data_IF_110895113202
#
_entry.id   IF_110895113202
#
_cell.length_a   1.000
_cell.length_b   1.000
_cell.length_c   1.000
_cell.angle_alpha   90.00
_cell.angle_beta   90.00
_cell.angle_gamma   90.00
#
_symmetry.space_group_name_H-M   'P 1'
#
loop_
_entity.id
_entity.type
_entity.pdbx_description
1 polymer ?
#
# COMPACT_ATOMS: atom_id res chain seq x y z
N UNK A 1 -2.37 -4.06 27.52
CA UNK A 1 -1.33 -4.49 28.45
C UNK A 1 -0.68 -3.50 28.69
N UNK A 2 0.24 -2.76 27.64
CA UNK A 2 1.02 -1.17 28.28
C UNK A 2 0.34 -0.48 29.45
N UNK A 3 -0.47 -0.72 29.74
CA UNK A 3 -1.16 -0.21 30.87
C UNK A 3 -1.11 -0.79 32.31
N UNK A 4 -0.55 -1.82 32.48
CA UNK A 4 -0.28 -2.36 33.69
C UNK A 4 1.35 -2.15 33.90
N UNK A 5 1.63 -1.46 34.89
CA UNK A 5 2.98 -0.85 35.40
C UNK A 5 4.23 -1.79 35.51
N UNK A 6 4.92 -1.96 34.66
CA UNK A 6 6.18 -3.12 35.25
C UNK A 6 6.20 -3.83 33.80
N UNK A 7 4.96 -3.38 32.71
CA UNK A 7 4.77 -4.36 31.53
C UNK A 7 5.30 -3.91 30.62
N UNK A 8 6.28 -3.91 29.82
CA UNK A 8 6.37 -3.47 28.34
C UNK A 8 6.70 -4.52 27.44
N UNK A 9 5.66 -3.80 26.38
CA UNK A 9 5.44 -4.61 25.29
C UNK A 9 5.76 -3.12 23.60
N UNK A 10 6.49 -3.49 23.53
CA UNK A 10 7.09 -2.94 22.10
C UNK A 10 7.04 -3.72 20.53
N UNK A 11 6.35 -2.99 19.87
CA UNK A 11 6.36 -3.78 18.38
C UNK A 11 6.86 -3.00 17.32
N UNK A 12 7.01 -3.22 16.09
CA UNK A 12 6.88 -2.67 14.86
C UNK A 12 5.89 -1.77 14.33
N UNK A 13 5.74 -0.92 13.73
CA UNK A 13 4.55 0.24 13.30
C UNK A 13 3.52 -1.13 13.12
N UNK A 14 2.22 -1.02 13.10
CA UNK A 14 0.88 -1.19 12.81
C UNK A 14 1.19 -1.13 11.22
N UNK A 15 0.90 -2.28 10.48
CA UNK A 15 1.22 -2.34 8.98
C UNK A 15 1.89 -2.44 8.33
N UNK A 16 2.89 -2.55 9.74
CA UNK A 16 4.36 -2.49 8.65
C UNK A 16 4.65 -4.06 8.05
N UNK A 17 4.96 -4.21 6.43
CA UNK A 17 5.52 -5.03 5.72
C UNK A 17 7.26 -5.74 6.01
N UNK A 18 7.13 -6.70 6.53
CA UNK A 18 7.82 -7.97 7.25
C UNK A 18 8.64 -8.76 6.50
N UNK A 19 9.88 -8.95 6.89
CA UNK A 19 10.21 -10.16 6.42
C UNK A 19 10.19 -11.67 6.84
N UNK A 20 10.22 -12.95 6.46
CA UNK A 20 10.49 -14.15 6.98
C UNK A 20 11.51 -14.16 8.00
N UNK A 21 11.35 -14.21 9.07
CA UNK A 21 12.23 -14.29 10.46
C UNK A 21 12.37 -12.77 10.96
N UNK A 22 11.89 -11.71 10.88
CA UNK A 22 11.78 -10.31 11.28
C UNK A 22 11.43 -10.68 12.53
N UNK A 23 11.90 -9.95 13.37
CA UNK A 23 11.23 -9.67 15.09
C UNK A 23 10.28 -8.57 14.34
N UNK A 24 8.59 -9.07 15.19
CA UNK A 24 8.03 -8.13 14.86
C UNK A 24 7.33 -7.14 16.55
N UNK A 25 8.21 -8.22 17.29
CA UNK A 25 7.20 -7.60 18.78
C UNK A 25 8.92 -8.28 19.69
N UNK A 26 8.69 -7.81 20.74
CA UNK A 26 8.93 -8.26 22.13
C UNK A 26 8.49 -7.74 23.38
N UNK A 27 8.33 -8.03 24.27
CA UNK A 27 7.97 -8.18 25.46
C UNK A 27 8.59 -8.49 26.75
N UNK A 28 8.57 -7.67 27.74
CA UNK A 28 9.69 -7.90 28.57
C UNK A 28 9.01 -7.54 30.14
N UNK A 29 9.08 -7.91 31.41
CA UNK A 29 9.23 -6.91 32.50
C UNK A 29 9.89 -5.84 33.15
N UNK A 30 9.60 -4.56 32.99
CA UNK A 30 10.82 -3.68 33.37
C UNK A 30 11.50 -3.79 34.87
N UNK A 31 11.05 -4.21 36.25
CA UNK A 31 11.48 -4.61 37.22
C UNK A 31 11.79 -6.01 37.69
N UNK A 32 12.66 -6.47 38.35
CA UNK A 32 13.57 -7.24 38.98
C UNK A 32 12.46 -8.71 39.13
N UNK A 33 11.17 -8.15 39.59
CA UNK A 33 9.82 -9.15 39.73
C UNK A 33 8.72 -8.30 39.31
N UNK A 34 7.95 -8.54 38.90
CA UNK A 34 6.63 -8.65 39.11
C UNK A 34 5.26 -9.27 39.17
N UNK A 35 4.40 -8.39 39.90
CA UNK A 35 3.47 -9.01 40.69
C UNK A 35 2.27 -10.85 39.86
N UNK A 36 2.19 -11.78 40.33
CA UNK A 36 1.46 -12.45 39.44
C UNK A 36 -0.13 -12.30 39.20
N UNK A 37 -0.51 -11.40 39.63
CA UNK A 37 -1.78 -10.90 38.89
C UNK A 37 -1.67 -10.17 37.65
N UNK A 38 -0.50 -9.64 37.85
CA UNK A 38 -0.45 -8.31 36.46
C UNK A 38 -0.14 -9.51 35.64
N UNK A 39 0.57 -10.30 35.60
CA UNK A 39 1.20 -11.75 34.92
C UNK A 39 -0.09 -11.88 34.14
N UNK A 40 -1.13 -12.65 34.79
CA UNK A 40 -2.33 -13.18 34.34
C UNK A 40 -3.02 -12.34 34.18
N UNK A 41 -3.18 -10.84 34.01
CA UNK A 41 -3.94 -9.61 33.55
C UNK A 41 -3.38 -9.64 32.14
N UNK A 42 -1.97 -9.54 31.66
CA UNK A 42 -1.86 -9.17 30.81
C UNK A 42 -1.77 -10.30 29.72
N UNK A 43 -1.54 -11.45 30.14
CA UNK A 43 -1.91 -12.55 29.78
C UNK A 43 -3.51 -13.18 28.86
N UNK A 44 -4.08 -12.64 29.72
CA UNK A 44 -5.43 -12.69 29.83
C UNK A 44 -5.74 -11.69 28.80
N UNK A 45 -5.15 -10.40 28.82
CA UNK A 45 -5.03 -9.56 27.49
C UNK A 45 -4.94 -9.47 26.45
N UNK A 46 -3.71 -10.53 26.04
CA UNK A 46 -3.20 -10.89 25.00
C UNK A 46 -3.79 -12.85 24.64
N UNK A 47 -4.99 -12.78 24.99
CA UNK A 47 -5.71 -14.30 24.91
C UNK A 47 -6.47 -13.85 23.15
N UNK A 48 -6.13 -14.63 21.93
CA UNK A 48 -6.72 -14.35 20.84
C UNK A 48 -5.09 -14.16 20.10
N UNK A 49 -4.44 -13.48 20.67
CA UNK A 49 -3.00 -13.02 20.07
C UNK A 49 -2.79 -10.95 20.48
N UNK A 50 -1.90 -10.87 20.87
CA UNK A 50 -1.32 -9.71 20.73
C UNK A 50 -1.02 -9.01 19.72
N UNK A 51 -0.56 -9.35 18.99
CA UNK A 51 0.57 -9.27 17.00
C UNK A 51 0.06 -10.15 16.18
N UNK A 52 -0.36 -9.87 14.91
CA UNK A 52 -0.45 -10.92 13.94
C UNK A 52 -0.31 -10.39 13.28
N UNK A 53 0.38 -11.75 11.57
CA UNK A 53 1.16 -11.44 10.84
C UNK A 53 0.36 -11.27 9.44
N UNK A 54 -0.22 -10.93 9.31
CA UNK A 54 -1.33 -11.21 7.81
C UNK A 54 -0.20 -11.54 6.55
N UNK A 55 -0.41 -12.61 5.86
CA UNK A 55 0.53 -13.18 4.82
C UNK A 55 0.00 -12.29 3.57
N UNK A 56 0.30 -11.99 2.74
CA UNK A 56 0.16 -11.10 1.17
C UNK A 56 -0.30 -12.34 0.49
N UNK A 57 -1.65 -11.91 -0.51
CA UNK A 57 -1.68 -12.91 -1.49
C UNK A 57 -0.96 -12.74 -2.57
N UNK A 58 -1.19 -14.05 -3.44
CA UNK A 58 -0.63 -13.99 -4.76
C UNK A 58 -1.63 -13.40 -5.52
N UNK A 59 -1.22 -12.31 -5.86
CA UNK A 59 -2.31 -10.68 -6.77
C UNK A 59 -1.91 -10.75 -7.97
N UNK A 60 -2.56 -10.57 -9.07
CA UNK A 60 -2.32 -9.65 -10.33
C UNK A 60 -2.33 -8.26 -10.56
N UNK A 61 -1.50 -7.80 -10.44
CA UNK A 61 -1.88 -6.28 -10.50
C UNK A 61 -1.51 -5.81 -12.23
N UNK A 62 -2.88 -5.08 -12.40
CA UNK A 62 -3.26 -4.51 -13.93
C UNK A 62 -2.78 -3.06 -13.55
N UNK A 63 -1.95 -2.59 -14.59
CA UNK A 63 -1.67 -1.18 -14.63
C UNK A 63 -1.96 -0.35 -15.78
N UNK A 64 -2.56 0.76 -15.74
CA UNK A 64 -2.92 1.62 -16.94
C UNK A 64 -2.65 3.09 -16.80
N UNK A 65 -1.22 3.09 -17.80
CA UNK A 65 -0.65 4.41 -18.08
C UNK A 65 -0.55 5.29 -19.43
N UNK A 66 -0.36 6.70 -18.57
CA UNK A 66 -0.72 7.41 -20.11
C UNK A 66 0.41 7.15 -21.27
N UNK A 67 -0.58 7.36 -22.80
CA UNK A 67 0.51 6.98 -23.42
C UNK A 67 1.61 8.09 -23.79
N UNK A 68 1.28 9.27 -22.47
CA UNK A 68 2.39 10.80 -23.28
C UNK A 68 3.26 10.36 -22.31
N UNK A 69 3.49 8.95 -21.59
CA UNK A 69 4.55 8.94 -20.84
C UNK A 69 5.86 9.04 -22.14
N UNK A 70 7.06 9.00 -21.05
CA UNK A 70 8.20 9.00 -22.35
C UNK A 70 8.77 7.57 -22.44
N UNK A 71 9.84 7.26 -23.29
CA UNK A 71 9.90 5.32 -23.39
C UNK A 71 10.86 5.00 -22.12
N UNK A 72 11.54 6.00 -21.86
CA UNK A 72 12.09 5.82 -20.67
C UNK A 72 11.86 5.66 -19.22
N UNK A 73 10.55 6.48 -19.37
CA UNK A 73 9.81 6.94 -18.30
C UNK A 73 9.18 5.46 -17.89
N UNK A 74 8.29 5.28 -18.94
CA UNK A 74 7.82 4.11 -19.15
C UNK A 74 8.46 2.41 -18.94
N UNK A 75 10.05 2.68 -18.79
CA UNK A 75 10.57 1.38 -18.27
C UNK A 75 10.93 1.34 -16.97
N UNK A 76 11.22 2.30 -16.46
CA UNK A 76 11.89 2.30 -15.54
C UNK A 76 10.91 1.96 -14.56
N UNK A 77 9.02 3.20 -15.03
CA UNK A 77 8.12 2.54 -13.97
C UNK A 77 7.87 0.83 -14.43
N UNK A 78 7.68 0.35 -15.05
CA UNK A 78 7.45 -0.81 -15.27
C UNK A 78 8.70 -1.45 -14.37
N UNK A 79 10.01 -1.38 -14.55
CA UNK A 79 10.82 -2.00 -14.10
C UNK A 79 10.37 -2.12 -11.83
N UNK A 80 10.35 -0.79 -11.97
CA UNK A 80 9.97 -0.62 -10.46
C UNK A 80 8.67 -1.09 -10.02
N UNK A 81 7.40 -1.02 -10.62
CA UNK A 81 6.72 -2.23 -10.24
C UNK A 81 6.47 -3.33 -10.19
N UNK A 82 7.07 -3.87 -11.46
CA UNK A 82 7.82 -5.46 -11.27
C UNK A 82 8.41 -5.61 -9.69
N UNK A 83 9.46 -4.88 -9.15
CA UNK A 83 10.50 -5.04 -8.17
C UNK A 83 9.51 -5.02 -7.04
N UNK A 84 8.57 -3.85 -7.17
CA UNK A 84 7.53 -4.34 -5.90
C UNK A 84 6.69 -5.75 -5.64
N UNK A 85 6.17 -5.83 -7.01
CA UNK A 85 5.25 -6.81 -6.88
C UNK A 85 5.39 -7.97 -6.61
N UNK A 86 6.97 -7.87 -6.89
CA UNK A 86 7.77 -9.59 -7.18
C UNK A 86 8.10 -9.80 -5.23
N UNK A 87 8.45 -9.23 -4.62
CA UNK A 87 8.50 -8.71 -3.17
C UNK A 87 7.62 -9.52 -2.49
N UNK A 88 6.20 -8.52 -3.09
CA UNK A 88 4.83 -9.21 -2.17
C UNK A 88 4.98 -10.63 -2.64
N UNK A 89 5.63 -11.65 -3.63
CA UNK A 89 4.81 -12.40 -4.05
C UNK A 89 3.78 -12.40 -5.13
N UNK A 90 3.74 -11.61 -5.84
CA UNK A 90 2.18 -11.51 -7.05
C UNK A 90 3.26 -11.58 -7.72
N UNK A 91 1.92 -10.91 -9.21
CA UNK A 91 2.88 -11.29 -10.76
C UNK A 91 1.78 -9.70 -10.96
N UNK A 92 3.25 -8.70 -12.12
CA UNK A 92 2.53 -7.43 -12.90
C UNK A 92 2.14 -8.12 -13.89
N UNK A 93 0.96 -7.68 -14.47
CA UNK A 93 -0.48 -7.85 -16.00
C UNK A 93 0.76 -7.10 -17.26
N UNK A 94 0.70 -6.92 -18.23
CA UNK A 94 1.42 -6.10 -19.16
C UNK A 94 0.87 -4.57 -18.94
N UNK A 95 1.43 -3.92 -18.89
CA UNK A 95 1.40 -2.26 -18.68
C UNK A 95 0.68 -1.80 -19.67
N UNK A 96 -0.92 -1.42 -19.63
CA UNK A 96 -1.35 -1.04 -20.74
C UNK A 96 -1.27 0.57 -21.08
N UNK A 97 -1.24 1.25 -22.23
CA UNK A 97 -1.36 2.65 -22.29
C UNK A 97 -2.51 3.19 -22.91
N UNK A 98 -3.63 3.92 -22.21
CA UNK A 98 -4.39 4.43 -22.14
C UNK A 98 -4.07 6.10 -23.34
N UNK A 99 -4.84 6.20 -24.60
CA UNK A 99 -5.01 7.63 -24.78
C UNK A 99 -5.76 8.23 -23.86
N UNK A 100 -5.87 9.75 -24.63
CA UNK A 100 -6.43 10.53 -23.49
C UNK A 100 -7.96 11.01 -23.77
N UNK A 101 -8.72 9.82 -23.45
CA UNK A 101 -10.40 10.06 -24.11
C UNK A 101 -10.60 9.12 -22.76
N UNK A 102 -11.90 9.41 -21.65
CA UNK A 102 -12.74 8.71 -20.42
C UNK A 102 -12.73 6.88 -21.43
N UNK A 103 -13.19 6.94 -22.28
CA UNK A 103 -13.15 5.81 -22.86
C UNK A 103 -12.14 4.63 -23.61
N UNK A 104 -11.07 5.52 -23.82
CA UNK A 104 -10.24 4.93 -24.04
C UNK A 104 -9.42 4.16 -22.73
N UNK A 105 -9.56 5.13 -21.12
CA UNK A 105 -9.29 4.57 -20.12
C UNK A 105 -9.56 3.52 -19.86
N UNK A 106 -11.56 3.47 -20.03
CA UNK A 106 -12.44 2.27 -19.56
C UNK A 106 -12.12 1.48 -19.85
N UNK A 107 -11.83 1.33 -21.45
CA UNK A 107 -11.10 0.05 -22.46
C UNK A 107 -9.94 -0.71 -21.87
N UNK A 108 -9.03 0.03 -21.60
CA UNK A 108 -7.67 -0.32 -20.89
C UNK A 108 -8.15 -0.95 -19.62
N UNK A 109 -8.54 -0.40 -18.92
CA UNK A 109 -8.79 -1.19 -17.52
C UNK A 109 -9.89 -2.37 -17.47
N UNK A 110 -10.81 -2.62 -18.37
CA UNK A 110 -11.57 -3.90 -18.92
C UNK A 110 -10.94 -4.76 -19.06
N UNK A 111 -9.67 -4.34 -19.98
CA UNK A 111 -9.08 -5.42 -20.64
C UNK A 111 -8.12 -6.03 -19.70
N UNK A 112 -7.77 -5.30 -18.40
CA UNK A 112 -6.69 -5.69 -17.23
C UNK A 112 -7.95 -6.37 -16.66
N UNK A 113 -8.44 -6.01 -16.11
CA UNK A 113 -9.69 -7.12 -15.50
C UNK A 113 -10.09 -8.20 -16.46
N UNK A 114 -10.47 -8.49 -17.50
CA UNK A 114 -10.84 -9.58 -18.25
C UNK A 114 -9.38 -10.77 -18.26
N UNK A 115 -8.21 -9.65 -18.43
CA UNK A 115 -6.68 -10.10 -17.83
C UNK A 115 -7.11 -10.84 -16.55
N UNK A 116 -7.75 -10.76 -15.40
CA UNK A 116 -7.95 -11.21 -14.73
C UNK A 116 -7.15 -10.44 -13.18
N UNK A 117 -6.93 -8.78 -13.19
CA UNK A 117 -6.22 -8.02 -12.53
C UNK A 117 -7.20 -8.26 -10.92
N UNK A 118 -6.38 -8.55 -10.20
CA UNK A 118 -7.29 -8.58 -8.90
C UNK A 118 -6.73 -7.07 -8.28
N UNK A 119 -6.00 -6.07 -8.93
CA UNK A 119 -5.68 -4.75 -8.33
C UNK A 119 -5.63 -3.85 -9.55
N UNK A 120 -6.11 -3.21 -9.87
CA UNK A 120 -5.64 -1.75 -10.50
C UNK A 120 -4.93 -0.28 -10.56
N UNK A 121 -3.85 -0.26 -11.11
CA UNK A 121 -3.09 1.07 -10.89
C UNK A 121 -3.52 1.75 -11.72
N UNK A 122 -3.69 3.10 -12.05
CA UNK A 122 -3.66 4.25 -12.68
C UNK A 122 -2.53 4.99 -12.40
N UNK A 123 -1.26 5.15 -13.39
CA UNK A 123 -0.24 5.96 -13.33
C UNK A 123 -0.58 7.06 -14.35
N UNK A 124 0.00 8.21 -13.36
CA UNK A 124 -0.12 9.36 -14.15
C UNK A 124 -1.53 10.34 -14.48
N UNK A 125 -1.97 9.38 -13.18
CA UNK A 125 -3.71 10.38 -13.52
C UNK A 125 -3.44 12.25 -12.96
N UNK A 126 -3.63 12.73 -13.58
CA UNK A 126 -3.88 14.73 -12.79
C UNK A 126 -4.48 14.55 -12.16
N UNK A 127 -4.62 13.79 -10.43
CA UNK A 127 -5.56 14.06 -9.12
C UNK A 127 -5.63 15.44 -9.37
N UNK A 128 -5.19 15.97 -9.52
CA UNK A 128 -6.02 18.18 -9.25
C UNK A 128 -6.98 18.10 -10.44
N UNK A 129 -6.77 17.50 -11.82
CA UNK A 129 -7.57 17.84 -12.38
C UNK A 129 -9.07 17.28 -12.66
N UNK A 130 -10.22 17.42 -11.71
CA UNK A 130 -11.69 17.13 -12.15
C UNK A 130 -12.37 16.65 -13.66
N UNK A 131 -11.49 17.21 -14.57
CA UNK A 131 -11.26 16.88 -15.64
C UNK A 131 -10.51 15.78 -16.55
N UNK A 132 -9.62 14.97 -15.75
CA UNK A 132 -8.63 14.18 -15.95
C UNK A 132 -9.25 12.78 -16.88
N UNK A 133 -9.01 12.26 -18.06
CA UNK A 133 -9.57 11.29 -18.62
C UNK A 133 -9.73 10.43 -17.64
N UNK A 134 -9.01 9.66 -16.35
CA UNK A 134 -9.14 8.32 -15.81
C UNK A 134 -10.61 8.58 -14.65
N UNK A 135 -11.27 10.06 -14.37
CA UNK A 135 -12.21 10.20 -13.72
C UNK A 135 -13.26 9.46 -14.45
N UNK A 136 -13.00 10.35 -15.52
CA UNK A 136 -14.18 9.69 -16.52
C UNK A 136 -14.14 8.43 -16.95
N UNK A 137 -13.35 7.73 -17.41
CA UNK A 137 -13.35 5.85 -17.44
C UNK A 137 -13.64 5.31 -16.44
N UNK A 138 -13.33 5.43 -14.68
CA UNK A 138 -13.91 5.03 -13.61
C UNK A 138 -15.57 5.68 -13.72
N UNK A 139 -15.79 6.75 -14.00
CA UNK A 139 -17.25 7.17 -14.00
C UNK A 139 -17.91 5.72 -15.12
N UNK A 140 -17.31 5.84 -16.50
CA UNK A 140 -17.71 5.41 -17.30
C UNK A 140 -18.33 3.50 -17.01
N UNK A 141 -17.40 2.61 -16.57
CA UNK A 141 -17.20 1.90 -15.52
C UNK A 141 -18.60 1.27 -14.17
N UNK A 142 -18.59 2.71 -13.72
CA UNK A 142 -19.96 2.77 -12.87
C UNK A 142 -18.93 2.39 -11.70
N UNK A 143 -17.56 3.18 -11.71
CA UNK A 143 -16.77 2.79 -10.18
C UNK A 143 -17.30 3.60 -9.33
N UNK A 144 -16.98 3.25 -8.23
CA UNK A 144 -17.12 4.30 -6.74
C UNK A 144 -15.92 4.72 -6.16
N UNK A 145 -15.68 6.40 -5.95
CA UNK A 145 -14.72 6.66 -5.57
C UNK A 145 -14.48 6.43 -3.87
N UNK A 146 -13.76 5.77 -3.28
CA UNK A 146 -13.90 5.87 -2.11
C UNK A 146 -13.01 6.69 -1.57
N UNK A 147 -12.33 7.23 -1.73
CA UNK A 147 -11.37 8.67 -1.86
C UNK A 147 -10.57 9.21 -2.28
N UNK A 148 -10.77 10.53 -2.59
CA UNK A 148 -10.00 11.31 -3.12
C UNK A 148 -9.04 11.82 -2.33
N UNK A 149 -7.62 11.57 -2.40
CA UNK A 149 -6.60 12.67 -1.93
C UNK A 149 -6.13 11.00 -0.42
N UNK A 150 -5.06 11.34 0.25
CA UNK A 150 -4.63 11.15 1.48
C UNK A 150 -3.89 12.06 2.24
N UNK A 151 -4.29 11.63 3.87
CA UNK A 151 -3.44 12.42 4.58
C UNK A 151 -1.66 11.51 4.83
N UNK A 152 -1.58 11.41 3.56
CA UNK A 152 0.17 10.90 4.20
C UNK A 152 0.84 11.88 2.61
N UNK A 153 2.27 12.09 2.59
CA UNK A 153 3.36 12.69 2.11
C UNK A 153 4.64 11.69 1.97
N UNK A 154 5.14 12.02 0.67
CA UNK A 154 4.63 11.93 -0.24
C UNK A 154 3.71 11.32 -0.90
N UNK A 155 2.85 11.42 -1.56
CA UNK A 155 1.61 10.61 -2.33
C UNK A 155 0.17 11.27 -2.12
N UNK A 156 0.38 12.62 -1.36
CA UNK A 156 -0.77 12.48 -1.24
C UNK A 156 -2.05 13.07 -2.08
N UNK A 157 -1.86 12.89 -3.11
CA UNK A 157 -2.78 12.93 -4.35
C UNK A 157 -2.99 11.68 -4.65
N UNK A 158 -2.87 10.68 -4.37
CA UNK A 158 -3.43 9.42 -4.70
C UNK A 158 -4.96 9.28 -4.23
N UNK A 159 -5.62 8.21 -4.92
CA UNK A 159 -6.58 8.03 -4.70
C UNK A 159 -7.01 6.26 -4.98
N UNK A 160 -8.33 6.18 -3.57
CA UNK A 160 -9.03 5.14 -3.96
C UNK A 160 -10.25 4.90 -4.81
N UNK A 161 -10.44 3.91 -5.51
CA UNK A 161 -11.96 3.47 -6.54
C UNK A 161 -12.31 2.47 -5.96
N UNK A 162 -13.21 2.04 -6.48
CA UNK A 162 -13.47 0.32 -6.39
C UNK A 162 -14.80 0.18 -7.28
N UNK A 163 -14.44 -0.30 -8.64
CA UNK A 163 -15.08 -0.90 -9.51
C UNK A 163 -15.54 -2.27 -9.03
N UNK A 164 -16.99 -2.54 -8.39
CA UNK A 164 -17.72 -3.55 -8.10
C UNK A 164 -16.62 -3.88 -6.54
N UNK A 165 -15.72 -4.94 -6.48
CA UNK A 165 -14.95 -5.59 -5.70
C UNK A 165 -13.40 -5.36 -6.26
N UNK A 166 -13.42 -4.72 -7.46
CA UNK A 166 -11.79 -4.23 -7.88
C UNK A 166 -11.37 -3.23 -7.44
N UNK A 167 -10.05 -2.88 -6.57
CA UNK A 167 -9.92 -1.96 -6.07
C UNK A 167 -9.29 -1.26 -7.63
N UNK A 168 -9.15 0.22 -7.51
CA UNK A 168 -8.45 1.31 -8.22
C UNK A 168 -7.44 2.55 -7.35
N UNK A 169 -6.14 1.80 -7.66
CA UNK A 169 -5.37 2.78 -6.86
C UNK A 169 -4.78 3.58 -7.87
N UNK A 170 -5.23 5.29 -7.95
CA UNK A 170 -4.59 6.19 -8.75
C UNK A 170 -3.09 6.73 -8.01
N UNK A 171 -2.17 6.76 -8.89
CA UNK A 171 -1.15 7.72 -8.30
C UNK A 171 -0.75 8.50 -9.31
N UNK A 172 -0.09 9.58 -9.12
CA UNK A 172 0.21 10.70 -9.52
C UNK A 172 1.73 10.20 -10.22
N UNK A 173 2.07 10.64 -11.27
CA UNK A 173 3.60 10.22 -12.10
C UNK A 173 4.91 11.03 -10.90
N UNK A 174 5.24 11.54 -10.40
CA UNK A 174 5.91 12.19 -8.98
C UNK A 174 6.08 11.19 -8.38
N UNK A 175 5.27 10.21 -7.86
CA UNK A 175 5.35 9.59 -6.66
C UNK A 175 5.65 8.14 -7.40
N UNK A 176 5.62 7.75 -8.34
CA UNK A 176 6.07 6.27 -9.21
C UNK A 176 6.99 5.48 -8.98
N UNK A 177 8.42 6.47 -8.28
CA UNK A 177 9.92 5.96 -8.42
C UNK A 177 10.24 6.48 -7.17
N UNK A 178 9.53 6.25 -6.29
CA UNK A 178 9.60 6.51 -4.79
C UNK A 178 9.10 5.70 -3.97
N UNK A 179 10.03 5.00 -3.49
CA UNK A 179 10.17 3.65 -2.64
C UNK A 179 9.44 3.95 -1.27
N UNK A 180 9.21 5.64 -0.36
CA UNK A 180 8.40 5.47 0.79
C UNK A 180 6.94 6.67 0.35
N UNK A 181 5.93 6.26 0.04
CA UNK A 181 4.72 7.31 -0.71
C UNK A 181 4.15 6.20 0.02
N UNK A 182 2.69 7.37 0.06
CA UNK A 182 1.11 7.14 0.31
C UNK A 182 1.49 5.34 -0.31
N UNK A 183 1.28 4.96 -1.59
CA UNK A 183 1.35 4.34 -2.46
C UNK A 183 1.74 2.85 -1.67
N UNK A 184 2.62 3.23 -1.00
CA UNK A 184 3.66 2.16 -0.33
C UNK A 184 2.60 1.54 1.19
N UNK A 185 2.11 2.76 1.28
CA UNK A 185 1.20 2.29 2.60
C UNK A 185 0.22 1.87 2.22
N UNK A 186 -0.70 1.82 1.18
CA UNK A 186 -1.43 1.41 0.83
C UNK A 186 -1.61 0.52 0.46
N UNK A 187 -0.58 -0.13 -0.59
CA UNK A 187 -0.81 -1.18 -1.72
C UNK A 187 -0.58 -2.30 -1.03
N UNK A 188 0.45 -2.86 -0.07
CA UNK A 188 0.66 -4.27 0.21
C UNK A 188 -0.34 -4.13 1.72
N UNK A 189 -1.95 -2.98 2.07
CA UNK A 189 -2.76 -3.58 2.80
C UNK A 189 -4.16 -4.39 1.86
N UNK A 190 -3.88 -3.84 0.80
CA UNK A 190 -4.89 -4.25 -0.13
C UNK A 190 -4.05 -5.74 -0.64
N UNK A 191 -2.43 -6.09 -0.36
CA UNK A 191 -2.68 -7.46 -1.26
C UNK A 191 -2.38 -8.57 -0.01
N UNK A 192 -2.73 -8.07 1.53
CA UNK A 192 -2.96 -8.81 2.36
C UNK A 192 -4.42 -8.94 2.28
N UNK A 193 -5.34 -8.13 1.68
CA UNK A 193 -6.82 -8.80 1.70
C UNK A 193 -7.59 -7.50 2.87
N UNK A 194 -7.15 -6.35 3.20
CA UNK A 194 -7.71 -5.95 3.44
C UNK A 194 -8.55 -4.73 3.22
N UNK A 195 -10.11 -4.89 3.35
CA UNK A 195 -10.85 -4.03 2.94
C UNK A 195 -10.65 -2.84 3.58
N UNK A 196 -9.70 -1.57 2.48
CA UNK A 196 -9.54 -0.35 2.89
C UNK A 196 -11.04 0.60 2.09
N UNK A 197 -11.28 1.26 2.80
CA UNK A 197 -11.94 2.84 2.28
C UNK A 197 -11.69 3.87 2.85
N UNK A 198 -12.76 4.74 2.74
CA UNK A 198 -12.19 6.33 3.58
C UNK A 198 -11.63 6.03 4.79
N UNK A 199 -12.31 5.51 5.80
CA UNK A 199 -11.87 5.77 6.89
C UNK A 199 -10.09 5.20 7.21
N UNK A 200 -9.91 4.15 6.69
CA UNK A 200 -8.77 3.42 6.64
C UNK A 200 -7.15 4.25 5.67
N UNK A 201 -7.62 5.14 4.77
CA UNK A 201 -7.11 6.36 4.24
C UNK A 201 -7.10 7.20 5.05
N UNK A 202 -7.67 7.86 5.74
CA UNK A 202 -7.87 9.14 6.79
C UNK A 202 -7.08 8.65 7.80
N UNK A 203 -6.38 7.55 8.47
CA UNK A 203 -6.38 6.98 9.48
C UNK A 203 -4.41 6.88 9.20
N UNK A 204 -4.04 7.27 8.13
CA UNK A 204 -3.10 7.43 7.36
C UNK A 204 -2.36 8.65 8.18
N UNK A 205 -3.35 9.53 8.42
CA UNK A 205 -2.35 11.34 8.89
C UNK A 205 -1.39 11.12 10.11
N UNK A 206 -1.46 10.35 11.08
CA UNK A 206 -0.48 9.54 11.88
C UNK A 206 0.22 8.89 11.56
N UNK A 207 1.41 9.62 11.60
CA UNK A 207 2.72 9.08 10.85
C UNK A 207 3.04 9.04 9.33
N UNK A 208 1.85 10.33 8.74
CA UNK A 208 1.97 10.18 7.08
C UNK A 208 3.00 10.77 6.76
N UNK A 209 3.82 11.55 7.61
CA UNK A 209 4.55 12.38 6.93
C UNK A 209 5.74 12.03 6.67
N UNK A 210 5.85 10.84 5.55
CA UNK A 210 7.34 9.76 5.07
C UNK A 210 8.59 11.02 4.93
N UNK A 211 9.36 11.20 6.14
CA UNK A 211 10.57 11.44 5.36
C UNK A 211 11.31 10.59 5.45
N UNK A 212 12.76 11.02 4.71
CA UNK A 212 13.68 9.84 4.51
C UNK A 212 14.59 8.82 5.35
N UNK A 213 14.08 9.47 6.59
CA UNK A 213 14.54 8.71 8.02
C UNK A 213 13.41 7.97 8.42
N UNK A 214 12.12 7.53 7.66
CA UNK A 214 11.43 6.78 7.86
C UNK A 214 11.19 5.22 6.85
N UNK A 215 12.42 5.46 5.77
CA UNK A 215 12.62 4.15 4.80
C UNK A 215 12.81 2.95 5.77
N UNK A 216 12.46 2.89 6.93
CA UNK A 216 12.55 1.09 7.77
C UNK A 216 11.35 0.88 7.52
N UNK A 217 10.39 1.95 7.68
CA UNK A 217 8.72 0.87 7.19
C UNK A 217 8.57 0.82 6.08
N UNK A 218 9.51 0.51 5.14
CA UNK A 218 9.30 -0.35 3.59
C UNK A 218 10.19 -1.10 3.31
N UNK A 219 9.57 -2.06 2.70
CA UNK A 219 10.58 -3.06 1.84
C UNK A 219 11.63 -2.51 1.18
N UNK A 220 12.67 -3.17 1.92
CA UNK A 220 14.40 -2.60 0.68
C UNK A 220 13.96 -3.17 -0.86
N UNK A 221 12.58 -4.24 -1.29
CA UNK A 221 12.59 -4.10 -2.19
C UNK A 221 12.90 -5.03 -3.39
N UNK A 222 14.41 -4.67 -3.67
CA UNK A 222 14.88 -5.20 -3.70
C UNK A 222 16.40 -6.22 -3.05
N UNK A 223 16.23 -7.66 -3.50
CA UNK A 223 17.22 -8.14 -2.94
C UNK A 223 19.07 -8.37 -2.83
N UNK A 224 19.02 -8.10 -1.50
CA UNK A 224 20.19 -7.44 -0.74
C UNK A 224 20.43 -6.33 -0.27
N UNK A 225 19.45 -5.45 -0.64
CA UNK A 225 19.46 -4.36 0.16
C UNK A 225 18.91 -4.36 1.68
N UNK A 226 19.65 -4.02 2.11
CA UNK A 226 19.33 -3.45 3.90
C UNK A 226 17.57 -2.52 4.06
N UNK A 227 16.92 -3.15 4.91
CA UNK A 227 15.48 -2.43 5.42
C UNK A 227 16.04 -0.48 5.72
N UNK A 228 15.72 0.17 4.91
CA UNK A 228 15.93 1.81 5.09
C UNK A 228 16.99 2.07 4.45
N UNK A 229 18.16 1.00 3.64
CA UNK A 229 18.22 1.80 2.30
C UNK A 229 17.60 2.38 1.10
N UNK A 230 18.19 4.08 1.09
CA UNK A 230 17.43 4.52 -0.21
C UNK A 230 18.29 4.86 -1.20
N UNK A 231 17.21 4.83 -2.33
CA UNK A 231 18.40 4.80 -3.52
C UNK A 231 19.43 6.09 -3.49
#
# INVERSE_FOLDING_TARGET
MNVHEGVAVFTLFDRQPVDRGETVAKAKVTPLAIGADTVLAVEQAARGGAVTVAAFRPVALGTVARESLEPKQRARFESALRTKIDWFGGRLLPIRFAGASPGAVADEMSALRAEGADVLIVAGASALDPLDPVFGGLTLLGARMERHGAPAHPGSLLFLARWQDLPVLGMPTCGMFSQATTFDLVLPRLLAGEAIANAEIAALGHGGLLSREMAYRFPPYRAGAARGELE
#
